data_IF_576557237025
#
_entry.id   IF_576557237025
#
_cell.length_a   1.000
_cell.length_b   1.000
_cell.length_c   1.000
_cell.angle_alpha   90.00
_cell.angle_beta   90.00
_cell.angle_gamma   90.00
#
_symmetry.space_group_name_H-M   'P 1'
#
loop_
_entity.id
_entity.type
_entity.pdbx_description
1 polymer ?
#
# COMPACT_ATOMS: atom_id res chain seq x y z
N UNK A 1 8.70 -18.49 -4.35
CA UNK A 1 7.85 -16.90 -4.39
C UNK A 1 6.85 -17.83 -5.21
N UNK A 2 6.19 -16.79 -5.84
CA UNK A 2 4.24 -16.93 -6.13
C UNK A 2 3.89 -16.06 -7.58
N UNK A 3 3.09 -16.73 -8.33
CA UNK A 3 2.78 -16.08 -9.37
C UNK A 3 1.34 -16.02 -9.77
N UNK A 4 0.45 -15.40 -10.04
CA UNK A 4 -1.01 -14.75 -10.08
C UNK A 4 -0.80 -14.65 -11.93
N UNK A 5 -2.05 -15.49 -12.45
CA UNK A 5 -2.05 -14.77 -13.85
C UNK A 5 -3.97 -14.70 -13.66
N UNK A 6 -4.16 -13.43 -13.89
CA UNK A 6 -5.86 -12.97 -13.81
C UNK A 6 -5.54 -12.05 -15.20
N UNK A 7 -7.38 -12.60 -15.66
CA UNK A 7 -7.99 -11.68 -16.88
C UNK A 7 -8.33 -10.85 -16.27
N UNK A 8 -8.07 -9.66 -16.59
CA UNK A 8 -8.35 -7.80 -16.22
C UNK A 8 -9.21 -7.94 -16.42
N UNK A 9 -10.27 -8.21 -17.55
CA UNK A 9 -11.71 -7.91 -18.02
C UNK A 9 -12.88 -8.24 -16.62
N UNK A 10 -12.39 -9.66 -16.32
CA UNK A 10 -13.18 -10.30 -15.49
C UNK A 10 -12.79 -10.88 -13.97
N UNK A 11 -11.76 -10.42 -13.83
CA UNK A 11 -11.04 -10.85 -12.44
C UNK A 11 -10.66 -12.07 -12.28
N UNK A 12 -10.76 -12.72 -13.11
CA UNK A 12 -10.77 -14.54 -13.19
C UNK A 12 -9.39 -15.30 -13.15
N UNK A 13 -8.97 -15.48 -11.73
CA UNK A 13 -7.74 -16.45 -11.95
C UNK A 13 -7.90 -17.43 -12.95
N UNK A 14 -6.75 -17.31 -13.41
CA UNK A 14 -6.65 -18.14 -14.70
C UNK A 14 -5.50 -19.49 -13.93
N UNK A 15 -4.10 -18.92 -13.20
CA UNK A 15 -3.25 -19.71 -13.01
C UNK A 15 -2.82 -19.53 -11.81
N UNK A 16 -2.86 -19.98 -10.59
CA UNK A 16 -1.62 -19.81 -9.18
C UNK A 16 -0.36 -20.59 -9.85
N UNK A 17 0.63 -20.22 -8.98
CA UNK A 17 1.94 -21.27 -9.47
C UNK A 17 2.52 -20.99 -7.48
N UNK A 18 3.31 -21.42 -7.08
CA UNK A 18 3.59 -21.15 -5.69
C UNK A 18 5.18 -22.60 -5.61
N UNK A 19 5.90 -22.09 -5.62
CA UNK A 19 7.16 -22.94 -5.77
C UNK A 19 8.12 -22.06 -4.31
N UNK A 20 8.67 -23.10 -3.40
CA UNK A 20 9.65 -22.78 -2.16
C UNK A 20 10.31 -23.97 -2.13
N UNK A 21 11.64 -23.16 -2.08
CA UNK A 21 12.89 -23.99 -1.85
C UNK A 21 12.50 -25.12 -0.93
N UNK A 22 12.88 -26.52 -1.12
CA UNK A 22 12.95 -27.72 -0.43
C UNK A 22 14.81 -27.82 0.36
N UNK A 23 14.42 -28.23 1.62
CA UNK A 23 15.45 -28.59 2.28
C UNK A 23 16.55 -29.48 1.64
N UNK A 24 16.31 -30.48 0.67
CA UNK A 24 16.79 -31.10 -0.30
C UNK A 24 17.52 -29.80 -1.85
N UNK A 25 17.20 -28.51 -1.49
CA UNK A 25 17.97 -27.52 -2.34
C UNK A 25 16.80 -27.90 -3.88
N UNK A 26 16.24 -28.69 -4.10
CA UNK A 26 15.10 -28.40 -4.81
C UNK A 26 13.86 -27.70 -4.86
N UNK A 27 12.65 -26.92 -6.00
CA UNK A 27 11.64 -26.28 -5.50
C UNK A 27 10.19 -27.13 -5.74
N UNK A 28 9.42 -27.12 -4.76
CA UNK A 28 7.89 -27.98 -4.43
C UNK A 28 7.13 -26.10 -4.56
N UNK A 29 5.62 -27.01 -4.91
CA UNK A 29 4.33 -26.09 -4.49
C UNK A 29 4.76 -26.54 -2.96
N UNK A 30 3.71 -26.27 -2.52
CA UNK A 30 3.30 -26.41 -1.10
C UNK A 30 2.06 -25.49 -0.41
N UNK A 31 2.37 -24.62 0.24
CA UNK A 31 1.24 -23.83 1.22
C UNK A 31 0.80 -22.66 -0.33
N UNK A 32 -0.42 -22.10 -0.69
CA UNK A 32 -1.04 -21.03 -1.52
C UNK A 32 -0.66 -19.75 -0.90
N UNK A 33 0.86 -19.61 -1.27
CA UNK A 33 1.30 -18.17 -0.67
C UNK A 33 -0.02 -17.33 -0.86
N UNK A 34 -0.07 -17.07 -2.79
CA UNK A 34 -1.00 -16.28 -3.37
C UNK A 34 -2.02 -15.42 -2.81
N UNK A 35 -2.87 -16.64 -1.80
CA UNK A 35 -3.93 -16.29 -1.05
C UNK A 35 -3.80 -16.53 0.17
N UNK A 36 -2.93 -17.43 1.07
CA UNK A 36 -2.61 -17.47 2.65
C UNK A 36 -1.48 -16.25 3.17
N UNK A 37 -0.78 -15.60 2.10
CA UNK A 37 0.72 -14.61 2.87
C UNK A 37 0.01 -13.55 3.14
N UNK A 38 -0.12 -12.95 4.04
CA UNK A 38 -0.20 -11.10 4.56
C UNK A 38 0.83 -11.09 4.93
N UNK A 39 1.38 -10.07 3.46
CA UNK A 39 2.36 -9.03 3.78
C UNK A 39 2.21 -7.62 3.50
N UNK A 40 3.17 -6.86 4.08
CA UNK A 40 3.05 -4.97 3.58
C UNK A 40 3.19 -5.24 2.20
N UNK A 41 2.10 -4.41 1.61
CA UNK A 41 2.77 -4.68 0.00
C UNK A 41 3.61 -3.39 -0.53
N UNK A 42 3.88 -2.38 0.00
CA UNK A 42 5.03 -1.49 0.44
C UNK A 42 4.87 -0.65 -0.98
N UNK A 43 5.39 -0.10 -1.72
CA UNK A 43 5.23 0.76 -2.94
C UNK A 43 4.05 0.22 -3.92
N UNK A 44 3.59 -0.55 -3.91
CA UNK A 44 2.92 -1.54 -4.79
C UNK A 44 1.63 -0.33 -4.87
N UNK A 45 1.33 -0.65 -2.94
CA UNK A 45 0.21 0.03 -2.76
C UNK A 45 0.04 1.59 -2.85
N UNK A 46 0.97 2.20 -2.94
CA UNK A 46 1.10 4.00 -3.47
C UNK A 46 0.09 3.92 -4.41
N UNK A 47 -0.51 3.36 -5.08
CA UNK A 47 -1.67 3.53 -6.32
C UNK A 47 -2.67 3.66 -5.80
N UNK A 48 -2.96 2.54 -5.14
CA UNK A 48 -4.65 2.66 -4.39
C UNK A 48 -4.69 3.89 -3.97
N UNK A 49 -3.39 4.50 -2.47
CA UNK A 49 -3.74 5.40 -2.12
C UNK A 49 -3.52 6.97 -2.51
N UNK A 50 -3.20 7.23 -3.86
CA UNK A 50 -3.01 8.14 -5.00
C UNK A 50 -4.53 8.28 -5.61
N UNK A 51 -5.29 6.79 -6.07
CA UNK A 51 -6.73 6.90 -6.42
C UNK A 51 -7.53 7.66 -5.50
N UNK A 52 -7.20 7.34 -4.32
CA UNK A 52 -8.20 7.64 -3.44
C UNK A 52 -8.06 9.25 -2.53
N UNK A 53 -7.21 9.11 -3.11
CA UNK A 53 -6.84 11.28 -2.81
C UNK A 53 -7.34 11.92 -3.95
N UNK A 54 -6.94 11.53 -5.78
CA UNK A 54 -7.61 12.17 -6.46
C UNK A 54 -8.86 11.95 -6.64
N UNK A 55 -9.69 10.94 -6.08
CA UNK A 55 -11.26 10.53 -6.43
C UNK A 55 -11.55 11.33 -4.84
N UNK A 56 -11.56 11.85 -4.13
CA UNK A 56 -11.48 13.18 -2.81
C UNK A 56 -11.35 14.04 -3.30
N UNK A 57 -10.79 14.77 -4.39
CA UNK A 57 -9.97 16.14 -4.63
C UNK A 57 -8.98 16.73 -3.59
N UNK A 58 -8.03 15.95 -2.96
CA UNK A 58 -7.27 16.53 -2.25
C UNK A 58 -6.25 16.69 -2.96
N UNK A 59 -5.90 16.19 -4.17
CA UNK A 59 -4.48 16.85 -5.04
C UNK A 59 -5.44 16.72 -6.43
N UNK A 60 -5.01 17.63 -7.40
CA UNK A 60 -4.97 16.59 -8.83
C UNK A 60 -3.44 16.74 -9.22
N UNK A 61 -3.75 15.77 -10.66
CA UNK A 61 -2.31 15.38 -10.76
C UNK A 61 -1.38 16.40 -11.21
N UNK A 62 -1.68 17.69 -11.99
CA UNK A 62 -0.85 18.31 -11.98
C UNK A 62 -0.18 19.34 -10.72
N UNK A 63 -0.91 19.19 -9.51
CA UNK A 63 -0.44 19.98 -8.33
C UNK A 63 0.93 19.78 -8.12
N UNK A 64 2.00 20.70 -7.24
CA UNK A 64 3.09 20.54 -7.42
C UNK A 64 3.15 20.07 -5.21
N UNK A 65 3.50 19.26 -5.05
CA UNK A 65 4.23 19.10 -3.48
C UNK A 65 5.50 19.50 -3.80
N UNK A 66 6.27 19.62 -2.52
CA UNK A 66 7.49 19.80 -2.16
C UNK A 66 7.73 18.78 -1.45
N UNK A 67 8.26 17.78 -1.54
CA UNK A 67 9.38 16.61 -0.83
C UNK A 67 11.06 17.14 -0.46
N UNK A 68 11.45 18.26 -1.04
CA UNK A 68 12.16 19.04 -0.37
C UNK A 68 14.19 18.14 -0.69
N UNK A 69 14.67 17.56 0.49
CA UNK A 69 15.76 16.61 0.63
C UNK A 69 15.07 15.40 0.79
N UNK A 70 14.01 14.79 0.13
CA UNK A 70 13.20 13.68 0.32
C UNK A 70 13.35 13.33 2.15
N UNK A 71 13.42 14.08 2.92
CA UNK A 71 13.33 13.85 3.99
C UNK A 71 12.40 14.68 4.76
N UNK A 72 11.17 14.34 5.82
CA UNK A 72 10.35 14.28 6.67
C UNK A 72 10.08 13.41 7.76
N UNK A 73 9.60 14.45 8.72
CA UNK A 73 9.97 13.93 9.99
C UNK A 73 7.92 14.08 10.29
N UNK A 74 7.50 13.01 10.11
CA UNK A 74 6.29 12.75 10.95
C UNK A 74 6.07 12.08 11.98
N UNK A 75 4.94 12.28 12.98
CA UNK A 75 4.75 11.61 14.06
C UNK A 75 6.66 11.35 14.65
N UNK A 76 7.26 12.03 14.83
CA UNK A 76 8.50 12.31 15.10
C UNK A 76 9.62 10.76 14.66
N UNK A 77 9.04 10.60 13.42
CA UNK A 77 9.66 9.21 12.38
C UNK A 77 9.79 10.01 11.22
N UNK A 78 11.14 9.72 11.05
CA UNK A 78 11.64 10.23 9.79
C UNK A 78 10.90 9.34 8.82
N UNK A 79 10.33 9.70 7.34
CA UNK A 79 9.94 9.12 6.14
C UNK A 79 10.98 9.88 4.88
N UNK A 80 11.73 8.53 4.70
CA UNK A 80 12.42 9.03 3.37
C UNK A 80 12.33 8.46 1.89
N UNK A 81 12.57 8.98 0.86
CA UNK A 81 12.75 8.67 -0.67
C UNK A 81 14.04 7.75 -0.80
N UNK A 82 13.94 6.99 -1.60
CA UNK A 82 15.22 6.27 -1.94
C UNK A 82 16.82 6.96 -1.97
N UNK A 83 16.42 8.92 -2.75
CA UNK A 83 17.48 9.29 -3.38
C UNK A 83 17.68 10.75 -2.26
N UNK A 84 16.95 10.07 -1.20
CA UNK A 84 17.48 11.17 0.48
C UNK A 84 18.71 11.64 0.62
N UNK A 85 19.89 10.11 0.45
CA UNK A 85 21.47 10.76 0.33
C UNK A 85 21.79 11.28 -1.22
N UNK A 86 20.89 11.34 -2.10
CA UNK A 86 21.48 12.19 -3.59
C UNK A 86 20.75 14.01 -3.43
N UNK A 87 20.71 14.44 -3.08
CA UNK A 87 20.49 15.77 -2.72
C UNK A 87 18.68 15.87 -2.30
N UNK A 88 17.72 14.94 -2.98
CA UNK A 88 16.23 14.85 -2.29
C UNK A 88 15.97 15.52 -4.33
N UNK A 89 14.55 15.23 -4.60
CA UNK A 89 13.48 15.94 -5.22
C UNK A 89 13.19 16.95 -5.86
N UNK A 90 13.54 17.58 -4.56
CA UNK A 90 12.97 18.70 -4.42
C UNK A 90 10.82 19.37 -4.44
N UNK A 91 10.82 19.84 -5.89
CA UNK A 91 9.65 19.76 -6.35
C UNK A 91 9.39 18.88 -6.86
N UNK A 92 7.78 17.73 -6.71
CA UNK A 92 7.71 16.92 -7.80
C UNK A 92 5.71 16.80 -8.19
N UNK A 93 5.56 16.88 -8.91
CA UNK A 93 4.53 17.06 -9.54
C UNK A 93 3.61 15.88 -8.64
N UNK A 94 2.34 15.87 -8.67
CA UNK A 94 1.64 14.71 -8.03
C UNK A 94 2.02 13.22 -8.55
N UNK A 95 1.53 13.71 -10.02
CA UNK A 95 1.73 12.64 -10.89
C UNK A 95 3.64 12.10 -10.59
N UNK A 96 4.55 13.04 -10.56
CA UNK A 96 5.83 12.43 -10.44
C UNK A 96 6.14 11.70 -9.05
N UNK A 97 5.40 11.65 -8.15
CA UNK A 97 5.25 11.27 -6.70
C UNK A 97 5.08 9.79 -7.25
N UNK A 98 4.33 9.70 -8.17
CA UNK A 98 4.25 7.98 -7.98
C UNK A 98 5.15 7.06 -9.38
N UNK A 99 5.72 8.44 -10.19
CA UNK A 99 6.68 8.06 -11.03
C UNK A 99 7.95 7.42 -10.39
N UNK A 100 8.17 8.47 -9.38
CA UNK A 100 9.72 8.51 -8.23
C UNK A 100 9.17 8.00 -7.47
N UNK A 101 8.22 7.20 -7.31
CA UNK A 101 7.96 6.42 -6.00
C UNK A 101 7.90 6.86 -4.53
N UNK A 102 7.91 8.05 -4.85
CA UNK A 102 8.44 9.05 -3.20
C UNK A 102 7.55 8.98 -1.81
N UNK A 103 7.86 8.24 -0.83
CA UNK A 103 7.33 8.13 0.06
C UNK A 103 6.60 9.51 1.10
N UNK A 104 7.73 10.52 0.90
CA UNK A 104 7.58 11.49 0.99
C UNK A 104 6.42 12.34 0.87
N UNK A 105 6.20 12.21 -0.73
CA UNK A 105 5.15 12.76 -1.83
C UNK A 105 4.03 12.05 -0.81
N UNK A 106 3.79 11.07 -0.97
CA UNK A 106 2.47 10.30 -0.76
C UNK A 106 2.07 10.54 0.81
N UNK A 107 3.28 10.21 1.69
CA UNK A 107 2.81 10.62 2.92
C UNK A 107 2.02 12.34 3.32
N UNK A 108 2.95 12.93 2.85
CA UNK A 108 2.48 14.31 2.84
C UNK A 108 0.98 14.63 2.52
N UNK A 109 0.82 13.95 0.95
CA UNK A 109 -0.83 13.95 0.33
C UNK A 109 -1.59 13.10 1.33
N UNK A 110 -1.80 12.47 1.63
CA UNK A 110 -2.35 11.61 2.75
C UNK A 110 -2.74 12.39 4.05
N UNK A 111 -1.63 12.59 4.69
CA UNK A 111 -2.05 13.29 5.94
C UNK A 111 -2.27 14.52 5.87
N UNK A 112 -2.16 15.15 4.09
CA UNK A 112 -2.99 16.29 4.17
C UNK A 112 -4.36 16.15 4.13
N UNK A 113 -4.83 15.28 3.68
CA UNK A 113 -5.93 14.79 3.49
C UNK A 113 -6.95 14.63 4.80
N UNK A 114 -6.25 13.64 5.48
CA UNK A 114 -7.16 12.61 6.17
C UNK A 114 -6.57 12.64 7.73
N UNK A 115 -5.81 13.47 7.90
CA UNK A 115 -4.88 13.25 9.23
C UNK A 115 -5.94 13.68 10.71
N UNK A 116 -7.21 14.50 10.18
CA UNK A 116 -8.32 15.02 11.09
C UNK A 116 -8.92 13.72 10.82
N UNK A 117 -9.81 12.38 9.89
CA UNK A 117 -9.92 11.91 9.44
C UNK A 117 -9.86 10.37 8.81
N UNK A 118 -8.65 9.59 9.60
CA UNK A 118 -8.24 8.65 9.02
C UNK A 118 -9.01 7.74 8.97
N UNK A 119 -10.13 7.20 9.27
CA UNK A 119 -11.26 6.24 9.28
C UNK A 119 -11.89 6.54 7.95
N UNK A 120 -11.82 7.81 7.46
CA UNK A 120 -12.58 7.99 5.73
C UNK A 120 -11.69 7.22 4.88
N UNK A 121 -10.29 7.68 4.83
CA UNK A 121 -9.24 7.20 4.28
C UNK A 121 -9.42 5.58 4.17
N UNK A 122 -9.09 4.93 5.66
CA UNK A 122 -9.45 3.61 5.19
C UNK A 122 -10.58 2.92 4.55
N UNK A 123 -11.65 3.38 4.95
CA UNK A 123 -12.73 3.15 4.16
C UNK A 123 -13.01 3.23 2.55
N UNK A 124 -12.43 4.85 2.13
CA UNK A 124 -12.18 4.72 0.93
C UNK A 124 -11.44 3.64 0.20
N UNK A 125 -10.13 3.09 0.97
CA UNK A 125 -9.24 1.85 1.02
C UNK A 125 -10.61 0.78 0.86
N UNK A 126 -11.18 0.22 1.39
CA UNK A 126 -12.22 -0.36 1.93
C UNK A 126 -13.15 -0.69 0.72
N UNK A 127 -13.91 0.75 0.03
CA UNK A 127 -14.69 0.65 -0.78
C UNK A 127 -13.89 0.10 -2.65
N UNK A 128 -12.43 0.19 -2.10
CA UNK A 128 -11.70 -0.36 -3.92
C UNK A 128 -11.40 -1.07 -3.42
N UNK A 129 -11.71 -2.27 -2.80
CA UNK A 129 -11.65 -3.54 -2.56
C UNK A 129 -10.87 -4.25 -1.96
N UNK A 130 -9.78 -3.32 -1.06
CA UNK A 130 -8.64 -3.24 -0.21
C UNK A 130 -9.37 -3.84 1.43
N UNK A 131 -8.99 -5.40 2.06
CA UNK A 131 -9.83 -5.77 2.91
C UNK A 131 -10.80 -6.32 2.88
N UNK A 132 -11.70 -6.13 2.30
CA UNK A 132 -13.02 -7.05 1.48
C UNK A 132 -12.35 -8.24 1.95
N UNK A 133 -13.74 -9.07 2.39
CA UNK A 133 -13.95 -10.54 1.74
C UNK A 133 -13.99 -10.98 0.11
N UNK A 134 -12.96 -10.87 -0.65
CA UNK A 134 -13.27 -11.38 -1.85
C UNK A 134 -13.87 -13.01 -2.31
N UNK A 135 -13.98 -13.25 -1.34
CA UNK A 135 -15.22 -14.88 -1.46
C UNK A 135 -14.70 -15.87 -2.52
N UNK A 136 -13.25 -15.91 -2.30
CA UNK A 136 -12.48 -16.68 -3.18
C UNK A 136 -12.98 -18.37 -3.02
N UNK A 137 -13.50 -18.88 -3.56
CA UNK A 137 -13.50 -20.72 -3.87
C UNK A 137 -12.32 -21.06 -3.93
N UNK A 138 -11.18 -20.73 -2.77
CA UNK A 138 -9.72 -21.26 -2.93
C UNK A 138 -9.73 -21.60 -0.91
N UNK A 139 -10.11 -23.03 -0.64
CA UNK A 139 -9.10 -22.75 0.84
C UNK A 139 -8.12 -21.98 1.19
N UNK A 140 -8.09 -21.78 2.52
CA UNK A 140 -6.97 -20.81 3.39
C UNK A 140 -6.60 -19.77 2.83
N UNK A 141 -7.28 -18.82 2.03
CA UNK A 141 -6.85 -17.33 2.12
C UNK A 141 -7.40 -16.71 3.20
N UNK A 142 -6.23 -15.91 3.40
CA UNK A 142 -6.47 -15.25 4.92
C UNK A 142 -6.97 -13.40 4.19
N UNK A 143 -7.80 -12.76 5.25
CA UNK A 143 -8.52 -11.70 5.20
C UNK A 143 -7.13 -10.58 5.25
N UNK A 144 -7.14 -9.60 4.49
CA UNK A 144 -6.32 -8.43 4.35
C UNK A 144 -6.67 -7.75 5.98
N UNK A 145 -5.72 -7.00 6.24
CA UNK A 145 -5.84 -6.48 7.71
C UNK A 145 -5.50 -5.27 7.33
N UNK A 146 -6.50 -4.38 6.75
CA UNK A 146 -6.38 -2.52 6.78
C UNK A 146 -7.23 -2.27 8.10
N UNK A 147 -7.15 -1.68 9.15
CA UNK A 147 -7.78 -0.91 10.20
C UNK A 147 -7.86 0.43 10.18
N UNK A 148 -8.97 0.21 10.92
CA UNK A 148 -9.75 1.85 11.22
C UNK A 148 -8.96 2.13 12.57
N UNK A 149 -8.92 3.69 12.87
CA UNK A 149 -8.27 4.15 14.49
C UNK A 149 -9.76 3.81 14.89
N UNK A 150 -10.80 3.88 14.10
CA UNK A 150 -11.74 3.30 14.80
C UNK A 150 -12.68 2.17 15.75
N UNK A 151 -11.50 1.24 14.91
CA UNK A 151 -11.54 -0.21 15.27
C UNK A 151 -11.04 -0.57 16.76
N UNK A 152 -9.53 0.08 16.94
CA UNK A 152 -8.40 -0.25 17.25
C UNK A 152 -7.58 0.98 17.78
N UNK A 153 -8.62 1.95 18.90
CA UNK A 153 -7.66 3.45 18.60
C UNK A 153 -6.13 2.75 19.55
N UNK A 154 -6.30 1.62 20.51
CA UNK A 154 -4.54 1.29 21.15
C UNK A 154 -3.76 0.91 19.97
N UNK A 155 -3.77 0.29 18.51
CA UNK A 155 -3.21 0.03 17.81
C UNK A 155 -2.90 0.88 16.66
N UNK A 156 -3.49 2.24 16.48
CA UNK A 156 -3.41 3.23 15.85
C UNK A 156 -2.59 4.23 16.39
N UNK A 157 -1.49 4.10 15.81
CA UNK A 157 -0.41 4.97 16.25
C UNK A 157 -0.19 6.58 15.25
N UNK A 158 0.73 7.41 15.75
CA UNK A 158 0.65 8.49 15.11
C UNK A 158 1.42 8.93 13.80
N UNK A 159 2.15 7.62 13.62
CA UNK A 159 2.82 6.85 12.20
C UNK A 159 1.70 6.67 11.44
N UNK A 160 0.84 5.83 12.04
CA UNK A 160 0.01 4.83 11.05
C UNK A 160 -0.67 4.83 9.61
N UNK A 161 -1.18 6.51 10.06
CA UNK A 161 -1.55 6.87 8.75
C UNK A 161 -0.94 7.02 7.65
N UNK A 162 0.76 7.64 7.58
CA UNK A 162 1.29 8.34 6.96
C UNK A 162 2.42 6.91 6.30
N UNK A 163 2.49 5.80 7.21
CA UNK A 163 3.09 4.88 6.52
C UNK A 163 2.15 3.68 5.91
N UNK A 164 0.91 3.93 6.14
CA UNK A 164 -0.02 3.24 5.16
C UNK A 164 -0.53 4.09 4.02
N UNK A 165 0.33 5.05 3.80
CA UNK A 165 0.09 5.91 2.34
C UNK A 165 0.81 5.29 1.53
N UNK A 166 2.14 4.37 1.91
CA UNK A 166 2.98 4.12 0.98
C UNK A 166 3.11 2.78 1.06
N UNK A 167 2.17 1.57 1.82
CA UNK A 167 1.78 0.29 1.69
C UNK A 167 2.70 -0.27 3.22
N UNK A 168 2.74 0.58 4.40
CA UNK A 168 3.59 0.06 5.72
C UNK A 168 2.15 -0.29 6.94
N UNK A 169 2.08 -0.90 7.50
CA UNK A 169 0.93 -0.93 8.47
C UNK A 169 -0.28 -0.96 8.13
N UNK A 170 -0.43 -2.51 6.66
CA UNK A 170 -1.27 -2.93 6.13
C UNK A 170 -1.08 -4.13 5.87
N UNK A 171 -1.50 -5.11 5.90
CA UNK A 171 -1.39 -6.34 5.34
C UNK A 171 -2.25 -7.18 4.82
N UNK A 172 -2.04 -7.22 2.91
CA UNK A 172 -2.86 -8.07 2.33
C UNK A 172 -2.02 -9.09 1.45
N UNK A 173 -3.34 -10.48 1.43
CA UNK A 173 -2.38 -11.50 0.50
C UNK A 173 -2.01 -10.75 -1.04
N UNK A 174 -1.21 -11.59 -1.34
CA UNK A 174 -0.62 -10.95 -3.13
C UNK A 174 -1.44 -11.05 -4.48
N UNK A 175 -2.70 -11.96 -4.03
CA UNK A 175 -3.88 -11.54 -5.23
C UNK A 175 -4.80 -10.46 -5.18
#
# INVERSE_FOLDING_TARGET
GTVVLMEVKTGKVVAISNLQRTRSGGYAESTNMAVSDLSEPGSTFKVASMMVALDDGIVRASDTIDVGNSVWVYAKKAVRDHNAHHGGYGKLSVAQTIVKSSNVGLAKIITRGYESRPDVYVQKLRDLGFGTDLKLEIEGYARAQIRKRSDNPNAWYGTTLGWMSFGYETKIPPI
#
